data_IF_548817582895
#
_entry.id   IF_548817582895
#
_cell.length_a   1.000
_cell.length_b   1.000
_cell.length_c   1.000
_cell.angle_alpha   90.00
_cell.angle_beta   90.00
_cell.angle_gamma   90.00
#
_symmetry.space_group_name_H-M   'P 1'
#
loop_
_entity.id
_entity.type
_entity.pdbx_description
1 polymer ?
#
# COMPACT_ATOMS: atom_id res chain seq x y z
N UNK A 1 19.45 18.52 -0.72
CA UNK A 1 18.56 18.07 -1.80
C UNK A 1 17.64 16.86 -1.55
N UNK A 2 16.43 16.93 -1.26
CA UNK A 2 15.40 16.50 -0.66
C UNK A 2 14.44 15.88 -1.73
N UNK A 3 14.07 14.56 -1.65
CA UNK A 3 12.96 13.56 -2.23
C UNK A 3 11.85 13.91 -2.07
N UNK A 4 10.82 14.08 -3.41
CA UNK A 4 9.49 14.07 -2.81
C UNK A 4 8.69 12.82 -3.86
N UNK A 5 8.15 12.41 -2.66
CA UNK A 5 7.48 10.68 -3.23
C UNK A 5 6.09 10.74 -2.97
N UNK A 6 5.57 10.08 -3.52
CA UNK A 6 3.91 9.57 -3.16
C UNK A 6 3.21 8.67 -2.81
N UNK A 7 2.15 7.95 -2.47
CA UNK A 7 1.34 6.47 -2.62
C UNK A 7 0.00 7.47 -2.90
N UNK A 8 -0.37 6.79 -3.88
CA UNK A 8 -2.08 7.17 -3.64
C UNK A 8 -3.31 5.93 -3.74
N UNK A 9 -3.38 5.07 -2.79
CA UNK A 9 -4.22 4.53 -2.45
C UNK A 9 -5.69 4.64 -2.67
N UNK A 10 -6.48 4.08 -2.57
CA UNK A 10 -8.31 4.15 -2.85
C UNK A 10 -8.33 4.59 -1.42
N UNK A 11 -8.13 4.51 0.00
CA UNK A 11 -8.67 5.04 0.80
C UNK A 11 -7.60 6.02 1.41
N UNK A 12 -6.19 6.12 1.27
CA UNK A 12 -5.33 7.08 1.61
C UNK A 12 -3.88 7.40 0.85
N UNK A 13 -4.01 8.56 0.84
CA UNK A 13 -2.77 9.21 0.17
C UNK A 13 -1.47 9.73 1.19
N UNK A 14 -0.72 8.76 1.10
CA UNK A 14 0.76 9.29 1.85
C UNK A 14 1.34 10.28 0.71
N UNK A 15 2.10 11.30 1.07
CA UNK A 15 3.29 11.99 0.66
C UNK A 15 4.29 12.07 1.53
N UNK A 16 5.66 12.28 1.19
CA UNK A 16 6.63 12.18 1.98
C UNK A 16 7.72 13.06 1.12
N UNK A 17 8.21 13.98 2.12
CA UNK A 17 9.63 14.32 1.88
C UNK A 17 10.74 13.55 2.46
N UNK A 18 11.56 12.99 1.54
CA UNK A 18 12.93 12.27 1.75
C UNK A 18 14.57 13.19 1.69
N UNK A 19 15.15 12.94 2.88
CA UNK A 19 16.60 12.88 2.44
C UNK A 19 17.60 13.04 1.26
N UNK A 20 18.45 13.20 1.56
CA UNK A 20 19.44 12.54 0.86
C UNK A 20 20.19 10.71 0.70
N UNK A 21 19.45 10.44 1.92
CA UNK A 21 20.01 9.20 2.63
C UNK A 21 18.43 8.48 2.18
N UNK A 22 17.78 8.66 2.02
CA UNK A 22 16.26 7.88 1.76
C UNK A 22 15.09 7.70 3.03
N UNK A 23 16.00 8.27 3.92
CA UNK A 23 15.24 8.84 5.16
C UNK A 23 13.79 9.78 5.13
N UNK A 24 12.77 9.10 5.78
CA UNK A 24 11.77 9.95 5.89
C UNK A 24 11.76 11.50 7.00
N UNK A 25 11.89 12.28 6.31
CA UNK A 25 12.23 13.67 6.91
C UNK A 25 10.44 14.17 7.65
N UNK A 26 9.73 14.27 6.41
CA UNK A 26 8.49 14.37 6.83
C UNK A 26 7.19 13.98 6.21
N UNK A 27 6.56 13.40 6.58
CA UNK A 27 5.30 12.77 5.97
C UNK A 27 3.74 13.66 6.32
N UNK A 28 3.09 12.98 5.54
CA UNK A 28 0.96 13.39 4.94
C UNK A 28 0.19 11.92 4.61
N UNK A 29 -0.50 12.03 5.88
CA UNK A 29 -1.78 11.06 5.41
C UNK A 29 -2.59 11.92 5.49
N UNK A 30 -3.18 11.31 3.43
CA UNK A 30 -4.97 12.39 3.39
C UNK A 30 -5.91 11.28 3.28
N UNK A 31 -6.95 11.50 3.87
CA UNK A 31 -8.07 10.83 2.96
C UNK A 31 -8.55 11.11 1.37
N UNK A 32 -7.95 10.02 0.68
CA UNK A 32 -8.00 10.02 -0.36
C UNK A 32 -9.27 10.77 -1.19
N UNK A 33 -10.44 10.89 -0.86
CA UNK A 33 -11.45 11.33 -1.40
C UNK A 33 -11.82 12.49 -1.01
N UNK A 34 -11.33 12.92 -0.05
CA UNK A 34 -10.68 14.67 0.17
C UNK A 34 -9.86 15.57 -0.78
N UNK A 35 -9.06 14.93 -1.38
CA UNK A 35 -8.38 15.18 -2.25
C UNK A 35 -8.30 16.45 -3.33
N UNK A 36 -9.71 15.94 -3.71
CA UNK A 36 -10.30 16.99 -4.59
C UNK A 36 -11.50 18.28 -4.35
N UNK A 37 -10.56 18.20 -3.11
CA UNK A 37 -11.45 19.24 -2.16
C UNK A 37 -10.49 20.37 -2.27
N UNK A 38 -10.07 21.23 -3.36
CA UNK A 38 -8.79 22.56 -3.90
C UNK A 38 -8.38 23.37 -2.38
N UNK A 39 -9.78 23.47 -2.12
CA UNK A 39 -9.05 24.59 -0.73
C UNK A 39 -8.61 23.64 0.51
N UNK A 40 -9.14 22.87 0.83
CA UNK A 40 -8.50 21.48 1.84
C UNK A 40 -7.19 21.32 1.38
N UNK A 41 -7.16 20.47 0.09
CA UNK A 41 -5.73 20.55 -0.63
C UNK A 41 -4.24 21.38 -0.39
N UNK A 42 -5.19 22.44 -1.11
CA UNK A 42 -3.77 23.67 -0.84
C UNK A 42 -3.68 23.70 0.83
N UNK A 43 -4.38 24.29 1.51
CA UNK A 43 -4.00 24.54 2.60
C UNK A 43 -3.61 23.11 3.29
N UNK A 44 -3.67 22.52 3.01
CA UNK A 44 -2.34 20.96 3.53
C UNK A 44 -1.13 21.02 3.41
N UNK A 45 -0.98 21.14 1.51
CA UNK A 45 0.01 21.08 1.00
C UNK A 45 1.16 22.33 1.01
N UNK A 46 0.36 23.72 1.08
CA UNK A 46 1.16 24.62 1.71
C UNK A 46 2.06 24.69 3.53
N UNK A 47 0.77 23.98 4.23
CA UNK A 47 1.57 23.99 5.36
C UNK A 47 2.93 22.73 5.39
N UNK A 48 2.68 21.39 4.64
CA UNK A 48 2.93 20.79 4.74
C UNK A 48 4.71 21.07 4.05
N UNK A 49 4.73 22.01 3.32
CA UNK A 49 5.81 22.33 2.18
C UNK A 49 6.99 23.55 2.87
N UNK A 50 5.94 24.44 3.85
CA UNK A 50 6.51 25.82 4.92
C UNK A 50 8.00 25.08 5.00
N UNK A 51 9.01 25.79 4.63
CA UNK A 51 10.45 25.64 5.06
C UNK A 51 11.13 24.76 4.12
N UNK A 52 10.49 24.01 3.41
CA UNK A 52 11.58 23.14 2.75
C UNK A 52 12.17 23.45 1.54
N UNK A 53 13.14 23.04 0.89
CA UNK A 53 13.62 23.21 0.00
C UNK A 53 13.13 21.46 -0.47
N UNK A 54 12.58 21.43 -2.04
CA UNK A 54 12.44 20.68 -2.14
C UNK A 54 12.46 20.40 -4.10
N UNK A 55 13.01 18.83 -4.30
CA UNK A 55 13.40 18.87 -5.61
C UNK A 55 12.10 19.27 -6.12
N UNK A 56 12.41 20.07 -7.81
CA UNK A 56 11.43 19.79 -8.75
C UNK A 56 11.12 18.64 -9.68
N UNK A 57 11.11 17.54 -8.65
CA UNK A 57 10.48 16.34 -9.67
C UNK A 57 10.01 15.18 -8.21
N UNK A 58 8.84 14.84 -8.61
CA UNK A 58 8.75 13.93 -7.74
C UNK A 58 8.37 12.84 -7.85
N UNK A 59 8.08 11.32 -7.80
CA UNK A 59 7.87 9.65 -8.08
C UNK A 59 6.40 9.44 -7.35
N UNK A 60 5.54 9.27 -7.63
CA UNK A 60 4.12 8.95 -7.36
C UNK A 60 3.87 7.33 -8.00
N UNK A 61 3.12 6.60 -6.59
CA UNK A 61 1.86 5.68 -7.14
C UNK A 61 1.00 5.41 -7.16
N UNK A 62 0.00 5.28 -7.88
CA UNK A 62 -1.44 5.60 -7.86
C UNK A 62 -2.03 4.36 -8.48
N UNK A 63 -3.55 3.81 -7.88
CA UNK A 63 -4.42 3.07 -7.80
C UNK A 63 -5.45 3.99 -8.57
N UNK A 64 -5.64 5.52 -8.20
CA UNK A 64 -6.67 6.53 -8.29
C UNK A 64 -6.24 7.59 -9.24
N UNK A 65 -5.95 7.21 -10.68
CA UNK A 65 -5.90 8.11 -11.85
C UNK A 65 -6.21 9.50 -11.68
N UNK A 66 -7.24 9.64 -10.97
CA UNK A 66 -8.10 10.94 -11.05
C UNK A 66 -7.92 11.68 -9.76
N UNK A 67 -7.41 11.10 -9.03
CA UNK A 67 -6.36 11.81 -7.82
C UNK A 67 -4.95 12.26 -7.88
N UNK A 68 -4.44 11.17 -8.66
CA UNK A 68 -3.02 11.57 -9.07
C UNK A 68 -2.82 12.93 -10.14
N UNK A 69 -3.75 12.88 -11.48
CA UNK A 69 -4.42 13.85 -11.95
C UNK A 69 -4.16 15.17 -11.16
N UNK A 70 -5.04 15.52 -10.41
CA UNK A 70 -5.23 16.72 -9.65
C UNK A 70 -3.90 17.00 -8.80
N UNK A 71 -3.38 15.84 -8.09
CA UNK A 71 -2.24 16.28 -7.65
C UNK A 71 -1.30 16.82 -8.28
N UNK A 72 -0.52 16.00 -9.12
CA UNK A 72 0.31 16.57 -10.71
C UNK A 72 -0.24 17.88 -11.01
N UNK A 73 -1.33 18.42 -11.24
CA UNK A 73 -1.71 20.01 -11.38
C UNK A 73 -1.56 20.54 -10.28
N UNK A 74 -1.79 20.14 -9.40
CA UNK A 74 -1.29 21.60 -8.05
C UNK A 74 -0.37 21.62 -8.10
N UNK A 75 0.55 20.79 -8.14
CA UNK A 75 1.91 20.64 -7.53
C UNK A 75 2.44 21.61 -8.70
N UNK A 76 2.20 21.35 -9.78
CA UNK A 76 3.10 22.18 -11.32
C UNK A 76 2.61 23.82 -11.27
N UNK A 77 1.18 23.87 -10.54
CA UNK A 77 0.64 25.02 -10.46
C UNK A 77 1.37 26.39 -9.23
N UNK A 78 1.05 25.18 -8.27
CA UNK A 78 1.71 26.03 -6.78
C UNK A 78 3.25 25.96 -6.44
N UNK A 79 3.63 24.66 -7.00
CA UNK A 79 5.31 24.63 -6.33
C UNK A 79 6.23 24.24 -7.72
N UNK A 80 5.78 24.32 -9.09
CA UNK A 80 6.47 24.07 -10.01
C UNK A 80 7.39 22.77 -10.05
N UNK A 81 6.60 21.60 -9.20
CA UNK A 81 7.23 20.49 -9.58
C UNK A 81 6.34 19.49 -10.31
N UNK A 82 7.21 18.88 -10.74
CA UNK A 82 6.67 17.71 -12.36
C UNK A 82 6.73 15.93 -11.44
N UNK A 83 5.02 15.98 -11.54
CA UNK A 83 4.72 15.07 -11.17
C UNK A 83 4.97 13.70 -12.21
N UNK A 84 5.62 12.58 -11.52
CA UNK A 84 5.55 11.29 -13.17
C UNK A 84 5.14 10.00 -11.86
N UNK A 85 4.12 9.72 -12.84
CA UNK A 85 3.29 8.13 -12.13
C UNK A 85 4.37 6.61 -12.33
N UNK A 86 4.91 5.96 -11.38
CA UNK A 86 5.95 5.14 -11.59
C UNK A 86 5.69 3.94 -13.07
N UNK A 87 4.33 4.12 -13.07
CA UNK A 87 4.50 3.11 -14.49
C UNK A 87 4.93 3.35 -15.76
N UNK A 88 4.58 5.31 -15.93
CA UNK A 88 5.21 6.15 -16.86
C UNK A 88 6.63 5.87 -17.04
N UNK A 89 7.11 5.27 -16.03
CA UNK A 89 8.89 5.84 -16.10
C UNK A 89 9.79 4.73 -16.61
N UNK A 90 10.68 4.01 -16.61
CA UNK A 90 11.29 2.84 -17.07
C UNK A 90 11.85 2.21 -15.89
N UNK A 91 10.91 1.71 -15.47
CA UNK A 91 10.80 0.71 -14.01
C UNK A 91 10.96 -0.61 -14.41
N UNK A 92 10.91 -0.75 -15.78
CA UNK A 92 11.12 -2.23 -16.53
C UNK A 92 12.82 -2.64 -16.52
N UNK A 93 13.34 -1.26 -16.00
CA UNK A 93 15.27 -1.24 -15.71
C UNK A 93 15.23 -2.23 -14.48
N UNK A 94 14.57 -1.77 -13.29
CA UNK A 94 14.65 -2.21 -12.20
C UNK A 94 14.27 -3.39 -11.75
N UNK A 95 13.29 -4.42 -12.37
CA UNK A 95 12.31 -5.33 -12.24
C UNK A 95 12.17 -6.03 -12.84
N UNK A 96 12.05 -7.05 -13.96
CA UNK A 96 11.15 -7.83 -14.53
C UNK A 96 9.99 -7.99 -14.15
N UNK A 97 8.81 -8.32 -14.91
CA UNK A 97 7.80 -8.31 -14.74
C UNK A 97 7.07 -9.45 -15.75
N UNK A 98 6.85 -10.95 -15.29
CA UNK A 98 6.52 -11.81 -15.80
C UNK A 98 5.18 -12.04 -15.86
N UNK A 99 3.83 -11.29 -15.08
CA UNK A 99 2.34 -10.78 -14.86
C UNK A 99 1.95 -10.04 -16.03
N UNK A 100 1.23 -9.72 -16.60
CA UNK A 100 0.06 -8.96 -17.05
C UNK A 100 0.60 -7.54 -16.53
N UNK A 101 1.51 -6.97 -17.13
CA UNK A 101 2.03 -5.35 -16.67
C UNK A 101 0.89 -4.13 -16.53
N UNK A 102 0.09 -4.26 -17.32
CA UNK A 102 -1.12 -3.26 -17.44
C UNK A 102 -2.31 -3.36 -16.19
N UNK A 103 -2.36 -4.74 -16.27
CA UNK A 103 -3.15 -4.96 -14.74
C UNK A 103 -3.13 -5.41 -13.17
N UNK A 104 -1.23 -4.68 -13.19
CA UNK A 104 -0.99 -4.48 -12.00
C UNK A 104 -0.60 -3.11 -11.59
N UNK A 105 -1.36 -3.15 -10.06
CA UNK A 105 -1.15 -1.67 -9.53
C UNK A 105 0.18 -1.31 -9.27
N UNK A 106 0.44 0.00 -9.47
CA UNK A 106 1.72 0.79 -9.13
C UNK A 106 2.43 0.87 -8.01
N UNK A 107 1.69 0.67 -7.06
CA UNK A 107 1.87 0.36 -5.51
C UNK A 107 2.53 -1.01 -5.43
N UNK A 108 2.15 -2.24 -6.12
CA UNK A 108 2.29 -3.54 -6.02
C UNK A 108 4.25 -3.30 -6.81
N UNK A 109 3.74 -2.68 -7.90
CA UNK A 109 5.65 -2.82 -8.50
C UNK A 109 6.34 -1.87 -7.79
N UNK A 110 6.06 -0.26 -7.22
CA UNK A 110 7.10 -0.32 -6.29
C UNK A 110 7.29 -1.37 -5.04
N UNK A 111 6.65 -1.81 -4.38
CA UNK A 111 6.82 -2.54 -3.12
C UNK A 111 7.74 -3.89 -4.03
N UNK A 112 7.43 -4.50 -4.88
CA UNK A 112 8.17 -5.42 -5.64
C UNK A 112 9.89 -4.75 -5.98
N UNK A 113 9.99 -3.57 -6.16
CA UNK A 113 10.97 -2.81 -6.70
C UNK A 113 11.91 -2.70 -5.20
N UNK A 114 11.36 -2.11 -4.61
CA UNK A 114 11.84 -1.43 -2.74
C UNK A 114 12.17 -2.88 -2.36
N UNK A 115 11.33 -4.01 -2.27
CA UNK A 115 11.87 -4.82 -1.42
C UNK A 115 13.28 -6.09 -2.55
N UNK A 116 12.87 -5.88 -3.45
CA UNK A 116 14.37 -6.70 -4.04
C UNK A 116 15.47 -5.79 -4.04
N UNK A 117 15.60 -4.50 -4.04
CA UNK A 117 16.77 -3.83 -3.72
C UNK A 117 16.84 -3.70 -2.38
N UNK A 118 16.53 -3.94 -1.48
CA UNK A 118 16.34 -3.61 -0.12
C UNK A 118 17.42 -5.10 0.39
N UNK A 119 16.74 -6.08 0.21
CA UNK A 119 16.57 -7.54 1.10
C UNK A 119 17.94 -8.42 -0.21
N UNK A 120 18.18 -8.61 -1.91
CA UNK A 120 18.78 -8.50 -2.71
C UNK A 120 18.42 -10.35 -2.65
N UNK A 121 17.33 -10.56 -2.26
CA UNK A 121 16.83 -12.06 -2.27
C UNK A 121 15.40 -12.52 -2.59
N UNK A 122 15.04 -13.20 -2.90
CA UNK A 122 13.57 -13.95 -3.06
C UNK A 122 12.02 -13.57 -2.27
N UNK A 123 11.39 -12.95 -2.58
CA UNK A 123 10.35 -12.56 -1.51
C UNK A 123 8.97 -12.76 -1.82
N UNK A 124 8.14 -12.71 -1.06
CA UNK A 124 6.66 -12.25 -0.44
C UNK A 124 6.35 -10.98 -0.27
N UNK A 125 6.04 -10.01 -0.72
CA UNK A 125 5.79 -8.88 0.38
C UNK A 125 4.48 -9.20 0.45
N UNK A 126 3.99 -9.01 1.62
CA UNK A 126 2.25 -8.94 2.61
C UNK A 126 2.37 -7.83 2.50
N UNK A 127 0.88 -6.75 1.77
CA UNK A 127 0.76 -5.58 1.98
C UNK A 127 -0.99 -5.42 2.56
N UNK A 128 -0.83 -4.93 3.75
CA UNK A 128 -2.16 -4.76 4.28
C UNK A 128 -2.64 -3.47 4.39
N UNK A 129 -3.33 -3.20 3.75
CA UNK A 129 -4.10 -1.99 2.85
C UNK A 129 -5.41 -2.38 2.59
N UNK A 130 -6.53 -1.38 1.70
CA UNK A 130 -7.99 -1.85 2.07
C UNK A 130 -8.12 -3.25 1.01
N UNK A 131 -7.00 -3.60 0.39
CA UNK A 131 -7.03 -5.11 -0.23
C UNK A 131 -5.66 -5.77 0.79
N UNK A 132 -5.59 -7.46 1.44
CA UNK A 132 -4.50 -7.79 1.85
C UNK A 132 -3.63 -8.34 0.16
N UNK A 133 -2.75 -8.14 0.05
CA UNK A 133 -1.53 -8.25 -1.19
C UNK A 133 -0.99 -9.18 -1.07
N UNK A 134 -0.46 -10.58 -1.87
CA UNK A 134 1.07 -10.83 -1.58
C UNK A 134 1.75 -10.96 -3.34
N UNK A 135 2.73 -10.36 -3.07
CA UNK A 135 3.46 -9.95 -4.52
C UNK A 135 4.67 -10.80 -4.12
N UNK A 136 4.95 -11.73 -5.17
CA UNK A 136 6.04 -12.76 -5.53
C UNK A 136 6.98 -12.72 -6.09
N UNK A 137 8.08 -12.14 -5.43
CA UNK A 137 9.71 -11.50 -6.18
C UNK A 137 10.32 -13.24 -6.32
N UNK A 138 10.77 -13.32 -7.62
CA UNK A 138 11.85 -14.43 -7.73
C UNK A 138 13.11 -14.20 -8.75
N UNK A 139 14.14 -14.18 -8.04
CA UNK A 139 15.17 -14.11 -9.11
C UNK A 139 14.64 -12.26 -9.46
N UNK A 140 14.85 -11.43 -8.92
CA UNK A 140 14.65 -10.11 -9.67
C UNK A 140 13.37 -10.17 -10.92
N UNK A 141 12.04 -10.85 -10.66
CA UNK A 141 11.45 -10.89 -11.61
C UNK A 141 10.02 -10.86 -10.67
N UNK A 142 9.19 -10.27 -10.84
CA UNK A 142 7.84 -10.35 -9.88
C UNK A 142 7.32 -11.51 -10.93
N UNK A 143 6.76 -12.45 -10.32
CA UNK A 143 6.11 -13.63 -11.07
C UNK A 143 4.34 -13.53 -11.05
N UNK A 144 4.15 -12.89 -10.02
CA UNK A 144 2.65 -12.71 -10.08
C UNK A 144 2.55 -12.67 -8.35
N UNK A 145 0.89 -12.85 -7.84
CA UNK A 145 0.56 -12.35 -6.23
C UNK A 145 -0.95 -12.09 -6.45
N UNK A 146 -1.24 -12.78 -5.37
CA UNK A 146 -2.65 -13.12 -4.51
C UNK A 146 -3.07 -11.70 -4.45
N UNK A 147 -4.71 -11.43 -4.31
CA UNK A 147 -5.26 -10.30 -3.81
C UNK A 147 -6.70 -10.78 -3.02
N UNK A 148 -6.66 -10.72 -1.55
CA UNK A 148 -7.92 -11.06 -0.64
C UNK A 148 -8.14 -9.59 -0.10
N UNK A 149 -9.22 -10.02 0.41
CA UNK A 149 -9.99 -8.72 0.60
C UNK A 149 -9.27 -8.33 2.20
N UNK A 150 -9.12 -6.69 2.44
CA UNK A 150 -8.30 -6.41 3.43
C UNK A 150 -8.68 -6.23 4.98
N UNK A 151 -8.40 -6.53 5.94
CA UNK A 151 -9.16 -7.01 6.97
C UNK A 151 -9.97 -6.10 8.15
N UNK A 152 -9.35 -4.27 7.74
CA UNK A 152 -10.24 -3.29 7.79
C UNK A 152 -11.70 -3.40 6.77
N UNK A 153 -11.37 -3.88 5.34
CA UNK A 153 -12.74 -3.78 4.60
C UNK A 153 -13.72 -4.96 5.32
N UNK A 154 -13.24 -5.99 5.40
CA UNK A 154 -14.08 -7.30 5.97
C UNK A 154 -14.84 -6.82 6.92
N UNK A 155 -14.32 -6.35 7.82
CA UNK A 155 -14.68 -5.91 9.37
C UNK A 155 -15.92 -4.39 9.34
N UNK A 156 -15.01 -3.56 8.71
CA UNK A 156 -16.48 -2.33 8.36
C UNK A 156 -17.32 -2.66 7.40
N UNK A 157 -17.26 -3.93 6.61
CA UNK A 157 -18.79 -3.98 5.48
C UNK A 157 -19.74 -5.05 5.95
N UNK A 158 -18.68 -6.30 7.12
CA UNK A 158 -19.83 -6.73 7.70
C UNK A 158 -20.73 -5.83 9.10
N UNK A 159 -19.73 -5.01 9.68
CA UNK A 159 -20.60 -4.21 10.74
C UNK A 159 -21.36 -3.16 10.14
N UNK A 160 -21.38 -2.67 9.01
CA UNK A 160 -22.21 -2.19 8.32
C UNK A 160 -23.96 -2.83 7.84
N UNK A 161 -23.50 -3.94 7.30
CA UNK A 161 -24.39 -5.27 6.77
C UNK A 161 -25.17 -5.77 8.18
N UNK A 162 -24.58 -6.48 9.13
CA UNK A 162 -25.34 -6.92 10.14
C UNK A 162 -25.94 -5.60 11.79
N UNK A 163 -27.18 -5.50 11.00
CA UNK A 163 -27.51 -4.75 12.03
C UNK A 163 -27.44 -4.86 13.75
N UNK A 164 -27.39 -6.50 13.85
CA UNK A 164 -26.95 -6.82 15.63
C UNK A 164 -25.92 -6.62 15.63
N UNK A 165 -24.64 -6.35 14.81
CA UNK A 165 -22.99 -6.93 15.00
C UNK A 165 -22.75 -5.43 15.93
N UNK A 166 -22.68 -5.76 17.14
CA UNK A 166 -21.95 -3.77 17.57
C UNK A 166 -20.70 -3.68 16.89
N UNK A 167 -20.23 -2.63 17.02
CA UNK A 167 -18.83 -1.92 16.96
C UNK A 167 -17.55 -3.07 17.52
N UNK A 168 -16.10 -3.46 17.04
CA UNK A 168 -15.58 -4.53 17.94
C UNK A 168 -14.20 -3.97 17.38
N UNK A 169 -13.19 -4.31 18.15
CA UNK A 169 -12.05 -4.24 17.74
C UNK A 169 -11.15 -5.79 17.34
N UNK A 170 -10.51 -6.34 16.84
CA UNK A 170 -9.72 -7.00 16.35
C UNK A 170 -8.46 -7.27 17.48
N UNK A 171 -8.38 -8.13 18.23
CA UNK A 171 -7.32 -8.31 19.34
C UNK A 171 -6.88 -9.52 18.71
N UNK A 172 -5.83 -10.17 19.82
CA UNK A 172 -4.87 -11.35 19.93
C UNK A 172 -5.54 -12.30 20.28
N UNK A 173 -6.37 -12.88 20.71
CA UNK A 173 -7.35 -14.32 21.54
C UNK A 173 -6.87 -15.33 21.40
N UNK A 174 -6.51 -16.36 22.62
CA UNK A 174 -6.25 -17.37 23.17
C UNK A 174 -7.09 -18.62 22.84
N UNK A 175 -8.75 -18.15 23.01
CA UNK A 175 -9.54 -19.34 22.62
C UNK A 175 -10.35 -18.97 21.55
N UNK A 176 -10.24 -20.32 20.86
CA UNK A 176 -11.11 -20.08 19.39
C UNK A 176 -12.26 -20.50 19.72
N UNK A 177 -12.93 -20.87 20.41
CA UNK A 177 -14.73 -20.76 20.70
C UNK A 177 -15.28 -19.75 21.18
N UNK A 178 -15.95 -18.83 20.66
CA UNK A 178 -16.15 -17.75 21.90
C UNK A 178 -17.48 -17.80 21.87
N UNK A 179 -18.02 -16.95 22.97
CA UNK A 179 -19.00 -17.35 24.25
C UNK A 179 -20.37 -16.13 23.97
N UNK A 180 -19.87 -15.00 23.36
CA UNK A 180 -20.92 -13.98 23.09
C UNK A 180 -20.17 -13.56 21.65
N UNK A 181 -21.29 -12.68 21.21
CA UNK A 181 -21.45 -11.97 19.66
C UNK A 181 -19.81 -11.47 19.35
N UNK A 182 -19.22 -10.95 20.61
CA UNK A 182 -17.75 -10.07 19.93
C UNK A 182 -16.92 -10.99 20.46
N UNK A 183 -17.18 -12.41 21.30
CA UNK A 183 -15.59 -12.89 21.18
C UNK A 183 -15.59 -13.56 19.97
N UNK A 184 -16.89 -14.38 19.38
CA UNK A 184 -17.00 -15.15 18.35
C UNK A 184 -16.26 -14.38 17.03
N UNK A 185 -16.82 -13.00 16.58
CA UNK A 185 -16.48 -12.16 15.88
C UNK A 185 -14.95 -12.44 15.67
N UNK A 186 -14.24 -11.59 17.01
CA UNK A 186 -12.93 -11.62 17.42
C UNK A 186 -12.24 -12.75 17.03
N UNK A 187 -12.43 -14.44 17.63
CA UNK A 187 -12.00 -15.34 17.35
C UNK A 187 -12.07 -15.40 15.67
N UNK A 188 -12.82 -15.03 14.72
CA UNK A 188 -13.23 -15.71 13.41
C UNK A 188 -11.96 -14.71 12.68
N UNK A 189 -12.26 -13.16 12.98
CA UNK A 189 -11.32 -12.24 12.46
C UNK A 189 -9.84 -12.72 12.42
N UNK A 190 -9.46 -12.92 13.95
CA UNK A 190 -8.20 -13.29 14.41
C UNK A 190 -7.79 -14.65 13.60
N UNK A 191 -8.25 -15.75 14.00
CA UNK A 191 -7.80 -16.70 13.22
C UNK A 191 -8.45 -17.58 11.94
N UNK A 192 -9.20 -16.08 11.38
CA UNK A 192 -9.51 -16.95 10.13
C UNK A 192 -8.62 -15.72 9.03
N UNK A 193 -8.13 -14.73 9.46
CA UNK A 193 -6.60 -13.89 8.67
C UNK A 193 -5.82 -14.95 8.85
N UNK A 194 -5.29 -15.03 9.95
CA UNK A 194 -3.25 -15.73 10.12
C UNK A 194 -3.92 -16.97 9.62
N UNK A 195 -4.87 -17.98 9.82
CA UNK A 195 -5.01 -19.25 8.92
C UNK A 195 -5.27 -18.68 7.40
N UNK A 196 -5.56 -17.79 6.69
CA UNK A 196 -5.49 -17.43 4.84
C UNK A 196 -4.25 -17.00 5.00
N UNK A 197 -3.30 -16.32 5.76
CA UNK A 197 -2.18 -15.75 5.63
C UNK A 197 -1.49 -17.17 5.44
N UNK A 198 -1.18 -17.65 6.29
CA UNK A 198 -0.43 -18.78 6.65
C UNK A 198 -0.28 -19.71 5.68
N UNK A 199 -1.88 -20.21 5.24
CA UNK A 199 -2.07 -21.32 3.89
C UNK A 199 -1.75 -20.62 2.92
N UNK A 200 -2.00 -19.52 2.18
CA UNK A 200 -1.59 -18.36 0.83
C UNK A 200 -0.23 -18.99 0.80
N UNK A 201 0.76 -18.36 2.29
CA UNK A 201 2.44 -18.77 2.13
C UNK A 201 2.22 -19.90 2.32
N UNK A 202 2.21 -20.72 2.32
CA UNK A 202 2.48 -22.65 2.09
C UNK A 202 2.20 -22.82 1.05
N UNK A 203 0.58 -22.49 0.54
CA UNK A 203 0.57 -22.81 -1.06
C UNK A 203 1.54 -21.89 -1.64
N UNK A 204 1.61 -21.42 -2.20
CA UNK A 204 2.72 -20.32 -2.84
C UNK A 204 3.98 -21.34 -2.60
N UNK A 205 4.84 -21.46 -1.41
CA UNK A 205 5.80 -22.48 -1.38
C UNK A 205 5.73 -23.16 -2.35
N UNK A 206 4.71 -24.23 -2.07
CA UNK A 206 4.65 -25.69 -2.41
C UNK A 206 4.34 -25.45 -4.16
N UNK A 207 3.79 -24.52 -4.63
CA UNK A 207 3.61 -24.17 -6.08
C UNK A 207 5.01 -23.93 -6.65
N UNK A 208 5.47 -22.96 -5.78
CA UNK A 208 6.69 -22.52 -6.41
C UNK A 208 8.21 -23.26 -6.16
N UNK A 209 7.91 -24.29 -5.43
CA UNK A 209 8.75 -25.23 -4.65
C UNK A 209 10.34 -24.32 -4.08
N UNK A 210 9.86 -23.17 -3.81
CA UNK A 210 10.27 -22.65 -3.24
C UNK A 210 10.53 -21.67 -1.75
N UNK A 211 11.60 -21.18 -0.97
CA UNK A 211 11.98 -20.75 0.05
C UNK A 211 11.59 -18.78 -0.06
N UNK A 212 10.73 -18.26 0.47
CA UNK A 212 10.94 -16.81 0.43
C UNK A 212 11.35 -16.24 1.94
N UNK A 213 12.08 -14.99 1.81
CA UNK A 213 11.48 -13.92 2.75
C UNK A 213 10.34 -13.53 2.70
N UNK A 214 9.36 -13.13 3.94
CA UNK A 214 8.32 -12.29 3.58
C UNK A 214 8.91 -10.97 4.56
N UNK A 215 8.31 -10.27 3.58
CA UNK A 215 8.28 -9.00 3.91
C UNK A 215 6.78 -8.07 4.28
N UNK A 216 6.48 -7.76 5.24
CA UNK A 216 5.24 -6.61 5.88
C UNK A 216 5.66 -5.48 5.05
N UNK A 217 4.54 -4.91 5.21
CA UNK A 217 4.18 -3.32 4.31
C UNK A 217 2.37 -2.98 5.01
N UNK A 218 1.80 -1.71 4.39
CA UNK A 218 0.88 -1.08 4.79
C UNK A 218 0.55 -0.16 5.54
#
# INVERSE_FOLDING_TARGET
>A
MTHLIGDIGNTKTKICILDKKLKIIKKLNIDTRKIKNQYYFKKIIFSFFKDKIINKKALFCSVVPPSFFFIKKSFKKYFNIQCQELKQTHYSKLIKIKAKKKQIGSDRIANAIGSYYAYKSDCIVLDFGTATTFDVIYRGTYIGGIIAPGVNLSLSTLIKRANLIPPFNIKKINKVVGNNTVSALRSGFYWGYTGMIENILRLIKKETKRSYKIILTG
#
